data_IF_224047830016
#
_entry.id   IF_224047830016
#
_cell.length_a   1.000
_cell.length_b   1.000
_cell.length_c   1.000
_cell.angle_alpha   90.00
_cell.angle_beta   90.00
_cell.angle_gamma   90.00
#
_symmetry.space_group_name_H-M   'P 1'
#
loop_
_entity.id
_entity.type
_entity.pdbx_description
1 polymer ?
#
# COMPACT_ATOMS: atom_id res chain seq x y z
N UNK A 1 14.50 2.98 -1.37
CA UNK A 1 13.62 2.82 -0.43
C UNK A 1 13.74 0.91 0.31
N UNK A 2 13.78 0.97 1.76
CA UNK A 2 14.26 -0.23 2.45
C UNK A 2 13.37 -1.57 1.94
N UNK A 3 13.91 -2.55 2.12
CA UNK A 3 13.07 -3.50 1.51
C UNK A 3 11.60 -3.75 2.91
N UNK A 4 10.61 -4.64 2.28
CA UNK A 4 9.17 -4.91 3.30
C UNK A 4 9.74 -5.58 4.43
N UNK A 5 9.50 -5.17 5.41
CA UNK A 5 9.65 -6.13 6.82
C UNK A 5 8.93 -7.68 6.78
N UNK A 6 9.35 -8.56 7.95
CA UNK A 6 8.21 -9.45 7.75
C UNK A 6 6.60 -9.47 7.74
N UNK A 7 6.55 -8.38 9.09
CA UNK A 7 5.16 -8.37 9.00
C UNK A 7 4.29 -7.86 8.00
N UNK A 8 5.05 -6.60 7.35
CA UNK A 8 4.20 -6.36 6.16
C UNK A 8 4.42 -7.49 4.99
N UNK A 9 5.22 -8.14 4.67
CA UNK A 9 5.20 -9.58 4.17
C UNK A 9 4.32 -10.14 3.82
N UNK A 10 3.94 -10.64 5.19
CA UNK A 10 2.98 -11.79 5.95
C UNK A 10 1.44 -10.76 5.47
N UNK A 11 1.45 -9.45 5.47
CA UNK A 11 0.36 -8.89 4.78
C UNK A 11 0.08 -8.79 3.54
N UNK A 12 1.16 -8.30 2.78
CA UNK A 12 0.64 -8.26 0.94
C UNK A 12 1.09 -9.67 0.62
N UNK A 13 1.26 -11.17 1.00
CA UNK A 13 0.51 -12.26 0.56
C UNK A 13 -0.63 -12.75 0.94
N UNK A 14 -1.42 -12.07 1.38
CA UNK A 14 -2.94 -11.73 1.68
C UNK A 14 -3.76 -10.69 -0.11
N UNK A 15 -2.47 -10.18 -0.66
CA UNK A 15 -3.05 -9.36 -1.25
C UNK A 15 -3.08 -9.51 -2.88
N UNK A 16 -4.04 -9.14 -3.66
CA UNK A 16 -4.78 -10.18 -5.02
C UNK A 16 -3.31 -8.96 -5.83
N UNK A 17 -2.81 -9.89 -6.65
CA UNK A 17 -2.25 -8.88 -7.86
C UNK A 17 -0.63 -8.19 -7.40
N UNK A 18 -0.57 -8.80 -6.01
CA UNK A 18 1.09 -8.65 -5.77
C UNK A 18 1.96 -8.63 -6.80
N UNK A 19 2.75 -7.73 -6.59
CA UNK A 19 3.82 -7.40 -7.59
C UNK A 19 4.86 -7.22 -7.18
N UNK A 20 6.57 -7.53 -7.39
CA UNK A 20 7.92 -7.41 -7.03
C UNK A 20 8.08 -5.89 -6.37
N UNK A 21 7.33 -4.89 -7.13
CA UNK A 21 7.63 -3.30 -6.17
C UNK A 21 6.26 -2.79 -5.14
N UNK A 22 5.78 -4.17 -5.39
CA UNK A 22 4.28 -3.71 -4.08
C UNK A 22 4.99 -3.40 -2.42
N UNK A 23 4.21 -2.51 -2.07
CA UNK A 23 4.35 -2.20 -0.74
C UNK A 23 2.41 -1.43 0.05
N UNK A 24 2.70 -1.58 1.40
CA UNK A 24 1.64 -1.78 1.74
C UNK A 24 1.71 0.16 2.12
N UNK A 25 0.97 0.78 1.90
CA UNK A 25 0.57 2.13 1.55
C UNK A 25 0.81 2.92 3.02
N UNK A 26 0.60 2.23 4.06
CA UNK A 26 0.70 2.84 5.07
C UNK A 26 2.02 3.06 5.97
N UNK A 27 2.51 1.93 5.14
CA UNK A 27 4.67 1.77 6.00
C UNK A 27 5.12 2.42 5.09
N UNK A 28 4.81 3.27 3.88
CA UNK A 28 5.66 3.95 3.21
C UNK A 28 5.53 5.69 3.59
N UNK A 29 6.80 5.93 4.20
CA UNK A 29 6.71 7.17 4.75
C UNK A 29 7.53 7.79 3.71
N UNK A 30 6.48 9.68 3.79
CA UNK A 30 7.21 10.76 2.41
C UNK A 30 8.34 11.01 2.96
N UNK A 31 9.18 11.17 2.30
CA UNK A 31 10.63 12.11 2.26
C UNK A 31 10.85 12.77 0.52
N UNK A 32 11.78 13.79 0.73
CA UNK A 32 12.20 14.46 -0.12
C UNK A 32 12.94 13.72 -1.76
N UNK A 33 13.45 12.84 -1.10
CA UNK A 33 13.85 11.33 -2.29
C UNK A 33 12.70 11.00 -3.11
N UNK A 34 11.43 11.48 -2.46
CA UNK A 34 10.06 10.70 -3.28
C UNK A 34 9.43 11.53 -4.10
N UNK A 35 10.55 12.63 -4.17
CA UNK A 35 9.42 13.79 -4.62
C UNK A 35 9.35 13.45 -6.45
N UNK A 36 8.16 13.35 -7.17
CA UNK A 36 7.87 12.60 -8.20
C UNK A 36 7.94 11.01 -8.75
N UNK A 37 7.60 10.34 -7.33
CA UNK A 37 7.26 9.19 -7.31
C UNK A 37 6.28 8.82 -8.12
N UNK A 38 5.80 7.77 -8.97
CA UNK A 38 4.49 7.43 -9.79
C UNK A 38 4.09 6.34 -8.73
N UNK A 39 3.30 6.16 -8.38
CA UNK A 39 2.61 4.82 -7.90
C UNK A 39 1.49 4.20 -8.41
N UNK A 40 1.16 3.02 -8.65
CA UNK A 40 0.02 2.35 -9.19
C UNK A 40 -0.57 2.23 -7.94
N UNK A 41 -1.84 1.65 -8.03
CA UNK A 41 -2.80 0.93 -7.32
C UNK A 41 -3.45 -0.06 -7.83
N UNK A 42 -3.11 -1.44 -7.39
CA UNK A 42 -3.70 -2.31 -8.24
C UNK A 42 -5.27 -2.57 -7.85
N UNK A 43 -5.91 -3.07 -9.29
CA UNK A 43 -7.14 -3.48 -9.31
C UNK A 43 -8.28 -3.82 -8.47
N UNK A 44 -7.80 -4.50 -7.37
CA UNK A 44 -8.03 -4.75 -6.19
C UNK A 44 -7.32 -3.95 -4.56
N UNK A 45 -8.00 -2.72 -4.45
CA UNK A 45 -7.74 -2.36 -2.93
C UNK A 45 -8.85 -2.30 -2.26
N UNK A 46 -8.80 -2.43 -1.19
CA UNK A 46 -9.09 -2.01 0.12
C UNK A 46 -8.81 -1.15 1.16
N UNK A 47 -8.92 -0.01 0.60
CA UNK A 47 -8.74 1.06 1.24
C UNK A 47 -9.99 1.74 2.27
N UNK A 48 -9.58 2.41 3.27
CA UNK A 48 -10.35 3.12 4.25
C UNK A 48 -10.75 4.18 3.23
N UNK A 49 -12.26 3.81 3.08
CA UNK A 49 -13.05 5.21 2.20
C UNK A 49 -13.92 5.95 3.23
N UNK A 50 -14.21 7.32 3.23
CA UNK A 50 -15.18 8.21 3.88
C UNK A 50 -16.88 7.26 3.79
N UNK A 51 -17.12 6.29 2.64
CA UNK A 51 -18.24 6.14 2.43
C UNK A 51 -18.57 4.91 3.06
N UNK A 52 -17.08 4.21 4.59
CA UNK A 52 -16.91 3.19 5.04
C UNK A 52 -17.95 3.48 6.50
N UNK A 53 -17.63 5.20 6.70
CA UNK A 53 -18.16 6.08 7.89
C UNK A 53 -19.95 6.05 7.31
N UNK A 54 -20.16 6.23 6.18
CA UNK A 54 -22.03 7.01 5.58
C UNK A 54 -22.71 5.97 6.27
N UNK A 55 -22.27 4.53 6.25
CA UNK A 55 -23.32 3.57 6.46
C UNK A 55 -23.31 3.35 8.47
N UNK A 56 -23.73 4.31 9.14
CA UNK A 56 -24.08 3.90 10.96
C UNK A 56 -25.76 3.72 10.74
#
# INVERSE_FOLDING_TARGET
MEEPDDDENDMLDLAFGLTETSRLGCQVKMSKELDGLVIKLPTMTRNLQASDFAKK
#
